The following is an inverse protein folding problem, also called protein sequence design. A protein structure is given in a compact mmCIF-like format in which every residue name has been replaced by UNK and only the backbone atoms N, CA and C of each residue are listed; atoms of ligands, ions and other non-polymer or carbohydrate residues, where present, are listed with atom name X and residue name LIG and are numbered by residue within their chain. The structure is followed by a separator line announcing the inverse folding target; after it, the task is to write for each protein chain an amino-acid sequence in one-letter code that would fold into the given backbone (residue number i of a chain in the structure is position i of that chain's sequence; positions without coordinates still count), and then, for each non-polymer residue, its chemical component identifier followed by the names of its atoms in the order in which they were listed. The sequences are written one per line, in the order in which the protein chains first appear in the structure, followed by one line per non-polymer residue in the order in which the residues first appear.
data_IF_563254421509
#
_entry.id   IF_563254421509
#
_cell.length_a   1.000
_cell.length_b   1.000
_cell.length_c   1.000
_cell.angle_alpha   90.00
_cell.angle_beta   90.00
_cell.angle_gamma   90.00
#
_symmetry.space_group_name_H-M   'P 1'
#
loop_
_entity.id
_entity.type
_entity.pdbx_description
1 polymer ?
#
# COMPACT_ATOMS: atom_id res chain seq x y z
N UNK A 1 -25.64 30.65 -29.31
CA UNK A 1 -25.83 30.28 -27.65
C UNK A 1 -24.48 30.48 -27.05
N UNK A 2 -24.48 30.80 -25.75
CA UNK A 2 -22.90 30.84 -25.16
C UNK A 2 -22.13 29.34 -25.39
N UNK A 3 -21.01 29.48 -25.38
CA UNK A 3 -20.14 27.72 -25.35
C UNK A 3 -20.36 27.37 -24.43
N UNK A 4 -20.84 26.52 -23.90
CA UNK A 4 -20.65 25.98 -22.67
C UNK A 4 -19.76 25.58 -22.41
N UNK A 5 -19.77 25.93 -21.04
CA UNK A 5 -18.47 26.07 -19.62
C UNK A 5 -18.58 25.33 -18.99
N UNK A 6 -17.19 24.54 -18.77
CA UNK A 6 -16.89 23.69 -17.83
C UNK A 6 -17.63 24.44 -16.33
N UNK A 7 -18.39 24.16 -15.38
CA UNK A 7 -18.54 24.45 -14.08
C UNK A 7 -17.56 24.47 -12.38
N UNK A 8 -16.70 25.17 -13.36
CA UNK A 8 -15.48 24.76 -12.54
C UNK A 8 -14.77 26.03 -12.42
N UNK A 9 -14.30 26.77 -11.41
CA UNK A 9 -13.47 27.93 -11.03
C UNK A 9 -12.24 27.42 -10.14
N UNK A 10 -11.04 26.86 -10.88
CA UNK A 10 -9.74 26.52 -10.02
C UNK A 10 -9.43 27.43 -8.64
N UNK A 11 -9.31 27.25 -7.65
CA UNK A 11 -8.27 28.21 -7.12
C UNK A 11 -6.65 28.36 -7.02
N UNK A 12 -5.91 28.87 -6.71
CA UNK A 12 -4.86 29.30 -6.90
C UNK A 12 -3.29 27.88 -6.97
N UNK A 13 -4.12 27.13 -6.24
CA UNK A 13 -3.49 25.81 -6.09
C UNK A 13 -3.44 25.13 -7.17
N UNK A 14 -5.12 24.72 -8.28
CA UNK A 14 -5.05 23.97 -9.21
C UNK A 14 -4.60 25.03 -10.50
N UNK A 15 -4.85 25.96 -10.04
CA UNK A 15 -4.59 27.36 -11.40
C UNK A 15 -2.73 26.86 -11.39
N UNK A 16 -2.14 26.73 -10.78
CA UNK A 16 -0.88 26.44 -10.83
C UNK A 16 -0.25 24.96 -11.88
N UNK A 17 -1.01 24.08 -11.24
CA UNK A 17 -1.59 22.42 -12.19
C UNK A 17 -1.81 23.09 -13.31
N UNK A 18 -2.91 23.94 -13.56
CA UNK A 18 -3.00 23.96 -14.97
C UNK A 18 -2.60 24.63 -15.60
N UNK A 19 -1.62 25.80 -15.22
CA UNK A 19 -0.30 26.01 -16.01
C UNK A 19 0.92 25.41 -16.34
N UNK A 20 1.13 24.56 -15.49
CA UNK A 20 1.74 23.98 -15.57
C UNK A 20 1.42 22.47 -16.87
N UNK A 21 0.23 22.08 -17.09
CA UNK A 21 -0.43 21.70 -18.22
C UNK A 21 -0.41 22.59 -19.44
N UNK A 22 -0.53 23.52 -19.35
CA UNK A 22 -0.24 24.15 -20.28
C UNK A 22 1.18 24.76 -21.01
N UNK A 23 1.84 24.75 -20.12
CA UNK A 23 3.54 25.08 -20.04
C UNK A 23 3.90 23.61 -20.29
N UNK A 24 2.89 22.36 -21.00
CA UNK A 24 3.83 21.05 -21.51
C UNK A 24 3.75 20.24 -20.63
N UNK A 25 3.48 19.90 -19.18
CA UNK A 25 3.53 18.82 -18.47
C UNK A 25 2.68 17.56 -18.61
N UNK A 26 2.86 16.71 -19.28
CA UNK A 26 2.93 15.36 -19.71
C UNK A 26 1.62 14.33 -18.05
N UNK A 27 2.59 14.85 -17.26
CA UNK A 27 2.22 13.73 -16.05
C UNK A 27 2.35 14.90 -14.87
N UNK A 28 1.41 14.97 -14.16
CA UNK A 28 1.08 15.85 -13.03
C UNK A 28 1.24 14.76 -12.09
N UNK A 29 1.68 14.73 -10.81
CA UNK A 29 1.83 14.16 -9.81
C UNK A 29 1.76 14.85 -8.01
N UNK A 30 0.51 14.46 -7.71
CA UNK A 30 -0.24 15.67 -6.76
C UNK A 30 -0.30 14.65 -5.65
N UNK A 31 0.44 14.90 -4.36
CA UNK A 31 0.63 14.96 -3.23
C UNK A 31 -0.45 15.88 -2.05
N UNK A 32 -1.53 15.49 -1.74
CA UNK A 32 -2.31 16.70 -1.71
C UNK A 32 -3.44 16.07 -0.27
N UNK A 33 -3.38 16.66 0.51
CA UNK A 33 -4.02 16.65 1.79
C UNK A 33 -5.50 16.31 1.61
N UNK A 34 -6.40 15.51 2.16
CA UNK A 34 -8.25 15.54 1.43
C UNK A 34 -8.74 16.84 1.55
N UNK A 35 -9.84 17.15 1.33
CA UNK A 35 -10.68 17.99 0.54
C UNK A 35 -10.23 19.22 0.05
N UNK A 36 -9.30 19.27 -0.26
CA UNK A 36 -8.14 20.52 -1.12
C UNK A 36 -9.33 20.78 -2.13
N UNK A 37 -9.53 19.39 -3.06
CA UNK A 37 -9.99 19.42 -4.35
C UNK A 37 -10.12 18.81 -5.44
N UNK A 38 -8.37 17.73 -5.07
CA UNK A 38 -7.66 16.92 -6.15
C UNK A 38 -9.13 16.44 -7.29
N UNK A 39 -10.25 15.92 -7.25
CA UNK A 39 -11.35 15.24 -7.97
C UNK A 39 -11.80 16.70 -8.88
N UNK A 40 -11.91 17.62 -8.68
CA UNK A 40 -12.26 19.02 -9.62
C UNK A 40 -11.50 19.21 -9.97
N UNK A 41 -9.86 19.16 -9.66
CA UNK A 41 -8.94 19.54 -10.65
C UNK A 41 -8.80 18.61 -11.94
N UNK A 42 -8.64 17.25 -11.26
CA UNK A 42 -8.41 16.07 -12.24
C UNK A 42 -9.97 15.93 -13.42
N UNK A 43 -11.14 16.52 -13.20
CA UNK A 43 -12.64 16.38 -13.97
C UNK A 43 -11.62 17.07 -14.75
N UNK A 44 -11.63 18.87 -14.81
CA UNK A 44 -11.40 19.76 -15.08
C UNK A 44 -10.35 19.76 -16.49
N UNK A 45 -9.00 18.89 -15.62
CA UNK A 45 -8.00 19.08 -16.72
C UNK A 45 -7.95 17.57 -17.72
N UNK A 46 -8.98 16.51 -17.34
CA UNK A 46 -9.53 15.48 -18.29
C UNK A 46 -10.31 16.28 -19.28
N UNK A 47 -11.18 17.38 -18.95
CA UNK A 47 -12.04 17.73 -20.12
C UNK A 47 -11.14 18.71 -20.70
N UNK A 48 -10.22 19.50 -20.43
CA UNK A 48 -8.96 20.23 -21.29
C UNK A 48 -8.19 19.30 -22.13
N UNK A 49 -7.96 18.42 -21.47
CA UNK A 49 -7.49 16.97 -22.53
C UNK A 49 -8.37 16.75 -23.71
N UNK A 50 -9.46 16.58 -23.16
CA UNK A 50 -10.99 16.12 -24.23
C UNK A 50 -10.91 17.69 -25.30
N UNK A 51 -10.74 18.55 -25.64
CA UNK A 51 -10.97 19.65 -25.59
C UNK A 51 -9.76 19.87 -26.55
N UNK A 52 -8.78 20.05 -26.46
CA UNK A 52 -7.94 19.56 -26.85
C UNK A 52 -7.61 18.48 -28.36
N UNK A 53 -8.18 16.85 -27.95
CA UNK A 53 -8.13 16.19 -28.77
C UNK A 53 -9.59 15.95 -29.94
N UNK A 54 -10.60 17.16 -29.08
CA UNK A 54 -11.33 17.14 -30.04
C UNK A 54 -11.09 18.52 -31.00
N UNK A 55 -10.19 19.15 -30.91
CA UNK A 55 -9.20 20.02 -31.78
C UNK A 55 -8.79 19.43 -33.01
N UNK A 56 -8.62 18.14 -32.60
CA UNK A 56 -7.65 17.64 -33.70
C UNK A 56 -8.21 16.30 -34.70
N UNK A 57 -8.20 16.54 -35.66
CA UNK A 57 -8.22 15.38 -36.67
C UNK A 57 -7.97 13.97 -36.26
N UNK A 58 -9.13 12.98 -36.60
CA UNK A 58 -8.84 11.67 -35.22
C UNK A 58 -9.31 10.86 -36.57
N UNK A 59 -8.35 9.91 -37.10
CA UNK A 59 -8.65 8.51 -38.22
C UNK A 59 -9.32 8.03 -38.20
N UNK A 60 -10.00 7.43 -38.36
CA UNK A 60 -11.41 5.94 -38.35
C UNK A 60 -10.31 4.98 -37.54
N UNK A 61 -9.07 4.58 -38.26
CA UNK A 61 -8.55 3.20 -37.16
C UNK A 61 -8.18 4.19 -35.80
N UNK A 62 -8.50 5.32 -35.35
CA UNK A 62 -8.55 5.27 -33.74
C UNK A 62 -9.83 5.66 -33.31
N UNK A 63 -9.94 4.44 -32.79
CA UNK A 63 -11.46 4.13 -32.16
C UNK A 63 -10.83 3.46 -30.24
N UNK A 64 -11.39 4.49 -29.74
CA UNK A 64 -12.50 5.82 -29.68
C UNK A 64 -11.38 6.54 -30.03
N UNK A 65 -11.76 7.73 -30.92
CA UNK A 65 -11.07 9.01 -30.84
C UNK A 65 -11.21 9.87 -29.70
N UNK A 66 -11.50 9.81 -28.43
CA UNK A 66 -10.62 10.10 -27.44
C UNK A 66 -11.47 9.16 -26.26
N UNK A 67 -10.70 8.87 -25.52
CA UNK A 67 -10.52 7.68 -24.82
C UNK A 67 -9.99 8.05 -23.40
N UNK A 68 -10.48 8.51 -21.89
CA UNK A 68 -9.76 8.72 -20.83
C UNK A 68 -9.97 8.04 -19.78
N UNK A 69 -9.68 7.08 -19.12
CA UNK A 69 -9.40 6.39 -18.07
C UNK A 69 -9.42 7.28 -16.44
N UNK A 70 -10.66 6.05 -15.56
CA UNK A 70 -10.07 7.48 -14.00
C UNK A 70 -10.09 5.93 -13.53
N UNK A 71 -8.91 5.48 -12.91
CA UNK A 71 -8.32 3.98 -12.09
C UNK A 71 -8.42 4.24 -10.98
N UNK A 72 -9.03 3.54 -10.26
CA UNK A 72 -9.15 3.99 -8.55
C UNK A 72 -8.95 2.48 -7.54
N UNK A 73 -8.96 2.43 -6.52
CA UNK A 73 -8.78 1.34 -6.54
C UNK A 73 -9.68 0.09 -6.09
N UNK A 74 -10.58 0.90 -5.93
CA UNK A 74 -11.91 -0.29 -6.00
C UNK A 74 -13.25 0.65 -6.45
N UNK A 75 -14.10 0.08 -7.23
CA UNK A 75 -15.59 0.57 -7.31
C UNK A 75 -16.46 1.66 -6.55
N UNK A 76 -16.63 1.25 -4.93
CA UNK A 76 -17.44 1.83 -4.28
C UNK A 76 -16.41 3.19 -4.27
N UNK A 77 -14.93 3.35 -4.15
CA UNK A 77 -14.90 4.64 -4.30
C UNK A 77 -14.59 5.47 -5.10
N UNK A 78 -14.98 5.18 -6.54
CA UNK A 78 -15.61 5.55 -7.55
C UNK A 78 -16.83 6.26 -7.71
N UNK A 79 -17.16 6.18 -6.84
CA UNK A 79 -18.86 7.09 -6.80
C UNK A 79 -19.07 8.65 -6.10
N UNK A 80 -18.57 8.98 -5.54
CA UNK A 80 -18.08 10.39 -5.58
C UNK A 80 -17.25 11.18 -6.82
N UNK A 81 -16.56 10.70 -7.60
CA UNK A 81 -15.78 11.35 -8.42
C UNK A 81 -16.74 10.93 -9.87
N UNK A 82 -17.50 10.01 -10.06
CA UNK A 82 -18.57 9.76 -10.79
C UNK A 82 -19.92 10.91 -10.25
N UNK A 83 -20.36 11.09 -9.15
CA UNK A 83 -21.28 12.25 -8.90
C UNK A 83 -20.71 13.43 -9.74
N UNK A 84 -19.61 13.90 -9.42
CA UNK A 84 -18.47 15.07 -9.45
C UNK A 84 -18.62 15.36 -10.63
N UNK A 85 -17.87 14.17 -11.70
CA UNK A 85 -17.99 14.26 -13.12
C UNK A 85 -19.82 14.46 -13.76
N UNK A 86 -20.36 13.82 -12.91
CA UNK A 86 -22.25 13.74 -13.38
C UNK A 86 -22.24 15.44 -13.20
N UNK A 87 -22.08 16.23 -12.49
CA UNK A 87 -22.51 17.35 -12.15
C UNK A 87 -21.61 18.70 -12.65
N UNK A 88 -20.22 18.30 -13.02
CA UNK A 88 -19.30 19.62 -13.53
C UNK A 88 -19.48 19.69 -14.97
N UNK A 89 -19.58 18.48 -15.76
CA UNK A 89 -19.40 18.12 -17.18
C UNK A 89 -20.83 19.01 -17.57
N UNK A 90 -20.28 19.82 -18.74
CA UNK A 90 -21.89 20.20 -19.64
C UNK A 90 -22.51 19.35 -20.02
N UNK A 91 -23.92 19.41 -20.16
CA UNK A 91 -24.47 18.12 -20.50
C UNK A 91 -24.53 18.58 -21.83
N UNK A 92 -24.28 19.13 -22.55
CA UNK A 92 -23.64 19.30 -23.90
C UNK A 92 -22.60 18.81 -25.00
N UNK A 93 -21.77 18.24 -23.81
CA UNK A 93 -20.94 17.51 -24.04
C UNK A 93 -21.03 16.30 -23.70
N UNK A 94 -22.04 15.76 -23.19
CA UNK A 94 -22.23 14.74 -22.98
C UNK A 94 -23.56 13.98 -23.65
N UNK A 95 -23.47 12.75 -23.96
CA UNK A 95 -24.18 12.12 -24.74
C UNK A 95 -25.19 10.75 -23.96
N UNK A 96 -24.12 10.16 -22.83
CA UNK A 96 -25.53 9.29 -22.36
C UNK A 96 -24.00 9.22 -20.86
N UNK A 97 -24.57 8.71 -20.17
CA UNK A 97 -24.06 8.48 -18.57
C UNK A 97 -24.38 6.86 -18.63
N UNK A 98 -23.86 5.62 -18.40
CA UNK A 98 -24.10 4.18 -18.28
C UNK A 98 -23.67 3.99 -17.25
N UNK A 99 -23.95 4.05 -16.08
CA UNK A 99 -23.76 3.82 -14.61
C UNK A 99 -23.15 2.30 -14.49
N UNK A 100 -24.24 1.20 -14.91
CA UNK A 100 -23.87 0.06 -14.86
C UNK A 100 -22.10 -0.65 -15.42
N UNK A 101 -21.96 0.02 -16.62
CA UNK A 101 -20.60 -0.08 -17.05
C UNK A 101 -19.71 1.10 -16.92
N UNK A 102 -20.28 2.04 -16.05
CA UNK A 102 -19.12 2.62 -15.33
C UNK A 102 -18.22 3.85 -16.78
N UNK A 103 -19.23 4.02 -17.38
CA UNK A 103 -18.56 4.53 -18.63
C UNK A 103 -19.72 6.02 -19.33
N UNK A 104 -18.78 7.33 -18.94
CA UNK A 104 -19.31 8.52 -19.55
C UNK A 104 -19.11 8.97 -21.10
N UNK A 105 -20.29 9.13 -22.09
CA UNK A 105 -20.11 9.03 -22.99
C UNK A 105 -20.01 10.55 -23.69
N UNK A 106 -18.77 11.20 -24.22
CA UNK A 106 -18.66 12.04 -24.98
C UNK A 106 -18.75 12.26 -26.56
N UNK A 107 -19.62 13.95 -26.38
CA UNK A 107 -19.82 14.32 -28.13
C UNK A 107 -18.56 14.33 -28.61
N UNK A 108 -18.69 13.56 -30.07
CA UNK A 108 -17.82 14.17 -31.16
C UNK A 108 -18.38 14.88 -31.96
N UNK A 109 -16.83 15.35 -32.65
CA UNK A 109 -17.54 16.85 -34.04
C UNK A 109 -16.97 16.48 -35.67
N UNK A 110 -17.01 17.61 -35.99
CA UNK A 110 -16.82 17.16 -37.87
C UNK A 110 -15.50 16.50 -37.71
N UNK A 111 -14.28 17.14 -36.84
CA UNK A 111 -13.17 16.28 -36.46
C UNK A 111 -12.87 14.70 -36.41
N UNK A 112 -14.08 14.71 -35.96
CA UNK A 112 -13.63 12.63 -35.38
C UNK A 112 -15.16 12.03 -36.37
N UNK A 113 -15.53 12.67 -37.61
CA UNK A 113 -16.38 12.37 -37.96
C UNK A 113 -17.53 11.95 -37.76
N UNK A 114 -18.37 12.63 -36.65
CA UNK A 114 -19.12 12.80 -35.59
C UNK A 114 -19.07 11.62 -34.45
N UNK A 115 -18.16 10.53 -34.79
CA UNK A 115 -17.66 9.42 -33.57
C UNK A 115 -17.83 10.03 -32.23
N UNK A 116 -17.99 8.84 -31.13
CA UNK A 116 -18.11 9.18 -29.72
C UNK A 116 -16.66 9.24 -29.14
N UNK A 117 -16.11 10.14 -28.26
CA UNK A 117 -15.32 9.60 -27.52
C UNK A 117 -15.50 9.26 -25.84
N UNK A 118 -15.04 8.46 -24.61
CA UNK A 118 -15.82 8.16 -23.67
C UNK A 118 -14.86 7.96 -22.45
N UNK A 119 -15.25 8.03 -21.13
CA UNK A 119 -14.48 8.32 -20.19
C UNK A 119 -14.88 6.86 -19.14
N UNK A 120 -14.22 5.79 -19.28
CA UNK A 120 -14.13 4.83 -18.28
C UNK A 120 -13.59 4.39 -16.95
N UNK A 121 -14.10 4.38 -15.71
CA UNK A 121 -13.73 3.53 -14.56
C UNK A 121 -13.26 2.70 -14.37
N UNK A 122 -12.24 2.30 -14.00
CA UNK A 122 -11.45 0.94 -13.53
C UNK A 122 -10.98 0.95 -12.57
N UNK A 123 -11.17 -0.23 -11.83
CA UNK A 123 -10.91 -0.96 -10.59
C UNK A 123 -9.78 -1.31 -10.92
N UNK A 124 -8.26 -0.86 -9.72
CA UNK A 124 -7.22 -1.51 -9.64
C UNK A 124 -7.16 -2.34 -9.19
N UNK A 125 -7.93 -3.45 -8.34
CA UNK A 125 -8.26 -4.18 -7.73
C UNK A 125 -8.12 -5.52 -8.48
N UNK A 126 -9.04 -5.41 -9.77
CA UNK A 126 -8.53 -6.36 -10.71
C UNK A 126 -7.78 -6.38 -12.00
N UNK A 127 -6.28 -6.25 -11.67
CA UNK A 127 -5.31 -5.38 -12.75
C UNK A 127 -5.51 -6.28 -13.68
N UNK A 128 -6.28 -7.08 -14.31
CA UNK A 128 -5.93 -8.17 -15.43
C UNK A 128 -7.16 -7.48 -16.44
N UNK A 129 -7.89 -6.73 -16.09
CA UNK A 129 -8.95 -5.98 -16.48
C UNK A 129 -7.94 -4.37 -17.45
N UNK A 130 -7.03 -4.12 -16.59
CA UNK A 130 -6.18 -3.21 -17.50
C UNK A 130 -5.36 -3.02 -18.63
N UNK A 131 -6.25 -3.30 -19.54
CA UNK A 131 -5.44 -3.41 -21.00
C UNK A 131 -6.69 -2.83 -21.98
N UNK A 132 -5.59 -1.95 -23.05
CA UNK A 132 -6.57 -1.12 -23.94
C UNK A 132 -5.31 -0.75 -25.21
N UNK A 133 -6.13 -0.34 -25.94
CA UNK A 133 -5.45 -0.03 -27.31
C UNK A 133 -5.01 1.42 -27.20
N UNK A 134 -4.62 1.92 -26.04
CA UNK A 134 -3.97 3.41 -25.77
C UNK A 134 -5.51 4.24 -24.86
N UNK A 135 -5.28 5.24 -24.35
CA UNK A 135 -5.64 6.27 -24.05
C UNK A 135 -5.19 7.65 -23.94
N UNK A 136 -5.92 9.21 -24.02
CA UNK A 136 -5.55 9.94 -24.09
C UNK A 136 -5.36 10.89 -22.94
N UNK A 137 -6.15 10.91 -21.91
CA UNK A 137 -6.31 10.76 -20.38
C UNK A 137 -5.81 9.77 -19.49
N UNK A 138 -5.52 9.67 -18.46
CA UNK A 138 -5.04 8.70 -17.37
C UNK A 138 -5.01 9.36 -15.83
N UNK A 139 -5.99 9.51 -15.26
CA UNK A 139 -6.46 9.98 -13.66
C UNK A 139 -6.44 8.72 -12.81
N UNK A 140 -5.08 8.33 -12.20
CA UNK A 140 -4.87 7.31 -10.79
C UNK A 140 -5.41 8.18 -9.60
N UNK A 141 -7.14 8.07 -9.22
CA UNK A 141 -7.08 8.19 -8.00
C UNK A 141 -6.77 7.51 -6.79
N UNK A 142 -6.55 8.47 -5.74
CA UNK A 142 -6.05 7.67 -4.83
C UNK A 142 -5.00 6.97 -4.41
N UNK A 143 -4.01 7.21 -5.47
CA UNK A 143 -3.31 6.12 -5.68
C UNK A 143 -2.14 5.80 -4.65
N UNK A 144 -2.06 6.17 -3.48
CA UNK A 144 -1.67 5.52 -2.40
C UNK A 144 -1.91 3.99 -2.35
N UNK A 145 -3.36 3.92 -2.53
CA UNK A 145 -3.90 2.64 -2.05
C UNK A 145 -4.18 1.55 -3.75
N UNK A 146 -3.11 2.38 -4.80
CA UNK A 146 -3.32 1.71 -6.21
C UNK A 146 -2.06 0.66 -5.82
N UNK A 147 -2.08 -0.71 -6.23
CA UNK A 147 -0.27 -1.90 -5.79
C UNK A 147 0.41 -1.34 -7.22
N UNK A 148 1.56 -1.26 -7.10
CA UNK A 148 2.91 -1.35 -7.62
C UNK A 148 2.63 -2.19 -9.20
N UNK A 149 2.27 -3.71 -8.98
CA UNK A 149 1.52 -4.64 -10.00
C UNK A 149 0.38 -3.51 -10.79
N UNK A 150 -0.36 -3.07 -10.05
CA UNK A 150 -1.84 -2.51 -11.06
C UNK A 150 -1.14 -1.25 -11.59
N UNK A 151 -0.23 -0.24 -10.93
CA UNK A 151 0.07 0.50 -11.94
C UNK A 151 1.04 0.17 -13.04
N UNK A 152 1.82 -1.04 -12.87
CA UNK A 152 2.73 -1.26 -13.78
C UNK A 152 1.95 -1.89 -15.31
N UNK A 153 0.77 -2.32 -15.17
CA UNK A 153 -0.26 -2.75 -16.38
C UNK A 153 -0.95 -1.19 -16.82
N UNK A 154 -1.07 -0.54 -15.99
CA UNK A 154 -1.81 0.28 -16.11
C UNK A 154 -0.77 1.94 -16.88
N UNK A 155 0.22 2.06 -16.47
CA UNK A 155 1.02 3.06 -17.19
C UNK A 155 1.37 3.43 -18.65
N UNK A 156 1.47 1.90 -19.25
CA UNK A 156 1.60 2.10 -20.69
C UNK A 156 0.50 2.32 -21.28
N UNK A 157 -0.60 2.09 -21.00
CA UNK A 157 -1.66 2.51 -21.40
C UNK A 157 -1.61 3.74 -22.55
N UNK A 158 -1.09 5.02 -21.75
CA UNK A 158 -1.19 6.40 -22.02
C UNK A 158 -0.18 6.50 -23.00
N UNK A 159 0.54 5.57 -23.03
CA UNK A 159 2.24 5.75 -24.06
C UNK A 159 1.51 5.37 -25.62
N UNK A 160 0.45 5.10 -25.90
CA UNK A 160 0.66 4.52 -27.20
C UNK A 160 0.18 5.45 -28.28
N UNK A 161 1.06 5.25 -29.49
CA UNK A 161 1.39 6.30 -30.71
C UNK A 161 -0.58 6.96 -30.86
N UNK A 162 0.13 8.23 -31.17
CA UNK A 162 -1.56 9.07 -31.66
C UNK A 162 -2.16 9.42 -30.61
N UNK A 163 -2.31 9.24 -29.43
CA UNK A 163 -2.89 9.52 -27.79
C UNK A 163 -2.49 10.62 -27.97
N UNK A 164 -2.75 11.34 -26.81
CA UNK A 164 -2.42 12.64 -26.07
C UNK A 164 -1.52 12.37 -24.91
N UNK A 165 -1.86 10.98 -24.45
CA UNK A 165 -0.62 10.78 -23.11
C UNK A 165 -1.08 11.16 -21.75
N UNK A 166 -1.67 12.36 -22.00
CA UNK A 166 -1.89 12.94 -20.24
C UNK A 166 -1.94 11.86 -18.77
N UNK A 167 -1.24 12.28 -18.13
CA UNK A 167 -1.44 11.60 -16.54
C UNK A 167 -1.34 12.39 -15.69
N UNK A 168 -2.50 12.10 -15.00
CA UNK A 168 -2.42 12.56 -13.39
C UNK A 168 -2.75 11.45 -12.43
N UNK A 169 -1.64 11.85 -11.29
CA UNK A 169 -1.77 11.06 -10.23
C UNK A 169 -1.60 11.78 -8.91
N UNK A 170 -2.69 11.11 -8.50
CA UNK A 170 -3.24 11.91 -6.93
C UNK A 170 -3.67 11.31 -5.97
N UNK A 171 -3.26 11.56 -4.78
CA UNK A 171 -3.96 10.79 -3.27
C UNK A 171 -3.19 11.40 -1.84
N UNK A 172 -2.90 11.16 -1.20
CA UNK A 172 -2.39 11.42 0.31
C UNK A 172 -0.83 10.79 0.10
N UNK A 173 -0.20 11.09 0.64
CA UNK A 173 1.28 10.62 0.86
C UNK A 173 1.08 8.85 1.11
N UNK A 174 1.77 8.14 0.39
CA UNK A 174 2.21 6.94 0.68
C UNK A 174 2.81 6.84 1.94
N UNK A 175 2.52 5.58 2.78
CA UNK A 175 3.47 5.43 4.21
C UNK A 175 4.42 5.00 3.91
N UNK A 176 5.01 4.27 2.70
CA UNK A 176 6.04 3.49 2.73
C UNK A 176 6.96 3.84 1.54
N UNK A 177 8.13 4.52 1.99
CA UNK A 177 9.30 5.44 0.13
C UNK A 177 9.13 4.48 -1.13
N UNK A 178 8.92 3.32 -1.10
CA UNK A 178 9.10 2.31 -2.07
C UNK A 178 7.47 2.59 -3.02
N UNK A 179 6.77 2.54 -2.54
CA UNK A 179 5.93 2.40 -3.36
C UNK A 179 5.76 3.61 -4.41
N UNK A 180 5.24 2.48 -5.79
CA UNK A 180 5.40 3.63 -6.95
C UNK A 180 5.25 5.35 -7.19
N UNK A 181 3.65 5.51 -6.12
CA UNK A 181 3.17 6.86 -6.03
C UNK A 181 4.29 7.92 -5.44
N UNK A 182 5.15 7.68 -4.57
CA UNK A 182 6.13 7.81 -3.66
C UNK A 182 7.17 7.75 -5.09
N UNK A 183 7.50 6.92 -6.00
CA UNK A 183 8.81 7.22 -7.14
C UNK A 183 8.13 7.92 -8.37
N UNK A 184 6.95 7.99 -8.36
CA UNK A 184 6.41 8.83 -9.12
C UNK A 184 6.27 10.33 -9.58
N UNK A 185 6.04 10.74 -7.87
CA UNK A 185 6.39 12.15 -7.40
C UNK A 185 7.81 12.82 -7.51
N UNK A 186 9.31 12.16 -6.94
CA UNK A 186 10.25 12.47 -6.95
C UNK A 186 10.58 12.06 -8.61
N UNK A 187 10.54 11.34 -9.49
CA UNK A 187 10.69 11.20 -11.04
C UNK A 187 10.21 12.56 -11.64
N UNK A 188 8.67 13.03 -10.84
CA UNK A 188 8.04 14.16 -11.65
C UNK A 188 8.63 15.73 -11.40
N UNK A 189 9.38 15.35 -10.25
CA UNK A 189 10.20 16.50 -9.56
C UNK A 189 11.54 17.11 -9.84
N UNK A 190 11.80 15.99 -10.85
CA UNK A 190 13.22 16.18 -11.34
C UNK A 190 13.05 16.57 -12.89
N UNK A 191 12.05 16.06 -13.32
CA UNK A 191 11.66 15.90 -14.94
C UNK A 191 10.91 17.04 -15.22
N UNK A 192 11.50 18.21 -16.28
CA UNK A 192 10.97 19.47 -16.89
C UNK A 192 9.75 19.03 -17.66
N UNK A 193 9.41 17.70 -18.09
CA UNK A 193 8.12 17.53 -19.10
C UNK A 193 7.06 17.17 -17.87
N UNK A 194 7.26 16.84 -16.49
CA UNK A 194 6.59 16.77 -15.71
C UNK A 194 6.14 17.56 -14.36
N UNK A 195 5.20 17.67 -14.02
CA UNK A 195 5.05 18.36 -12.39
C UNK A 195 4.78 17.45 -11.13
N UNK A 196 5.51 18.09 -10.15
CA UNK A 196 4.91 17.40 -8.96
C UNK A 196 4.27 18.76 -7.72
N UNK A 197 3.23 18.12 -7.07
CA UNK A 197 2.48 19.18 -6.12
C UNK A 197 2.53 18.65 -5.00
N UNK A 198 2.90 18.94 -3.51
CA UNK A 198 2.26 19.00 -2.31
C UNK A 198 1.77 19.64 -1.89
N UNK A 199 0.16 19.55 -1.02
CA UNK A 199 0.20 20.85 -0.87
C UNK A 199 -1.44 20.33 0.60
N UNK A 200 -1.41 21.15 1.52
CA UNK A 200 -1.92 20.51 2.72
C UNK A 200 -3.19 21.14 2.24
N UNK A 201 -4.24 20.78 2.90
CA UNK A 201 -6.01 20.68 2.73
C UNK A 201 -5.98 22.29 3.24
N UNK A 202 -5.50 22.92 4.09
CA UNK A 202 -5.67 24.04 4.13
C UNK A 202 -5.70 25.44 2.97
N UNK A 203 -4.82 24.67 2.16
CA UNK A 203 -4.50 25.52 0.65
C UNK A 203 -6.10 25.71 -0.14
N UNK A 204 -7.40 25.17 0.17
CA UNK A 204 -8.45 25.30 -0.18
C UNK A 204 -9.03 26.14 0.30
N UNK A 205 -8.99 27.92 -0.54
CA UNK A 205 -9.77 29.17 0.25
C UNK A 205 -11.25 28.39 0.52
N UNK A 206 -12.41 27.51 -0.30
CA UNK A 206 -13.50 27.00 0.47
C UNK A 206 -13.92 26.50 1.76
N UNK A 207 -12.63 26.21 2.09
CA UNK A 207 -12.86 25.63 3.56
C UNK A 207 -13.24 26.58 4.55
N UNK A 208 -14.62 26.46 5.43
CA UNK A 208 -15.30 27.41 6.27
C UNK A 208 -14.65 27.40 7.76
N UNK A 209 -14.74 28.10 8.28
CA UNK A 209 -14.73 28.27 9.74
C UNK A 209 -14.91 27.00 10.29
N UNK A 210 -16.06 26.20 10.51
CA UNK A 210 -16.48 25.40 10.67
C UNK A 210 -15.99 23.93 10.47
N UNK A 211 -15.58 24.17 9.08
CA UNK A 211 -14.21 22.55 8.62
C UNK A 211 -13.29 23.05 9.11
N UNK A 212 -12.80 23.97 9.50
CA UNK A 212 -11.30 24.41 9.85
C UNK A 212 -11.27 23.73 11.18
N UNK A 213 -12.25 23.91 12.38
CA UNK A 213 -12.43 23.33 13.67
C UNK A 213 -13.05 21.96 13.67
N UNK A 214 -13.45 21.18 12.84
CA UNK A 214 -13.60 20.02 12.34
C UNK A 214 -12.07 18.78 12.44
N UNK A 215 -11.36 19.62 11.56
CA UNK A 215 -10.24 19.03 11.23
C UNK A 215 -9.65 19.39 12.24
N UNK A 216 -9.43 20.13 13.26
CA UNK A 216 -8.12 20.51 13.84
C UNK A 216 -8.68 19.09 15.74
N UNK A 217 -9.97 19.68 15.75
CA UNK A 217 -10.77 18.29 16.54
C UNK A 217 -10.55 17.11 16.48
N UNK A 218 -10.22 16.72 14.83
CA UNK A 218 -9.48 15.51 14.40
C UNK A 218 -8.28 14.80 14.64
N UNK A 219 -7.09 15.84 15.38
CA UNK A 219 -6.08 15.63 16.42
C UNK A 219 -6.53 14.85 17.58
N UNK A 220 -7.49 14.77 18.30
CA UNK A 220 -7.63 14.05 19.41
C UNK A 220 -8.21 13.00 19.33
N UNK A 221 -8.62 12.44 18.01
CA UNK A 221 -8.87 11.39 17.62
C UNK A 221 -7.80 10.13 16.79
N UNK A 222 -7.14 11.11 15.73
CA UNK A 222 -6.43 10.29 15.08
C UNK A 222 -4.74 10.75 15.56
N UNK A 223 -3.63 9.72 15.27
CA UNK A 223 -2.55 10.43 15.65
C UNK A 223 -2.04 11.36 15.21
N UNK A 224 -1.16 11.90 15.46
CA UNK A 224 -0.04 12.95 14.66
C UNK A 224 -0.01 12.66 13.53
N UNK A 225 1.06 11.44 12.90
CA UNK A 225 1.18 11.07 11.71
C UNK A 225 -0.05 10.85 11.02
N UNK A 226 -1.53 10.04 11.19
CA UNK A 226 -2.23 10.37 10.38
C UNK A 226 -2.98 11.24 10.06
N UNK A 227 -2.75 12.58 11.18
CA UNK A 227 -3.30 13.39 10.51
C UNK A 227 -2.58 14.32 10.02
N UNK A 228 -1.17 14.60 10.06
CA UNK A 228 -0.08 15.14 9.31
C UNK A 228 -0.51 14.59 8.14
N UNK A 229 -0.59 13.32 7.91
CA UNK A 229 -0.63 12.65 6.12
C UNK A 229 -1.96 13.33 6.02
N UNK A 230 -2.93 13.14 6.47
CA UNK A 230 -4.20 13.45 5.36
C UNK A 230 -4.49 14.50 5.22
N UNK A 231 -4.26 15.82 6.55
CA UNK A 231 -4.19 17.01 6.22
C UNK A 231 -3.20 17.74 5.81
N UNK A 232 -1.96 17.73 5.73
CA UNK A 232 -0.78 18.58 5.54
C UNK A 232 0.05 17.75 4.64
N UNK A 233 -0.56 16.70 4.02
CA UNK A 233 -0.07 15.93 3.13
C UNK A 233 1.62 15.95 3.57
N UNK A 234 1.69 15.32 4.60
CA UNK A 234 3.35 14.54 4.97
C UNK A 234 3.20 13.76 5.70
N UNK A 235 4.49 12.74 5.11
CA UNK A 235 4.65 11.77 6.16
C UNK A 235 5.54 12.13 7.25
N UNK A 236 5.35 11.78 8.46
CA UNK A 236 6.00 11.78 9.84
C UNK A 236 6.78 10.59 9.86
N UNK A 237 8.01 10.47 10.44
CA UNK A 237 8.32 9.29 10.45
C UNK A 237 8.28 8.64 11.85
N UNK A 238 7.03 8.88 12.29
CA UNK A 238 6.19 8.18 13.68
C UNK A 238 5.40 7.88 13.05
N UNK A 239 4.90 7.54 11.63
CA UNK A 239 3.43 6.41 11.39
C UNK A 239 4.21 5.21 10.97
N UNK A 240 5.26 4.72 11.45
CA UNK A 240 5.12 3.14 11.10
C UNK A 240 5.14 2.93 12.37
N UNK A 241 4.94 1.58 12.81
CA UNK A 241 4.44 0.65 13.66
C UNK A 241 6.16 0.37 14.03
N UNK A 242 7.15 0.06 13.10
CA UNK A 242 8.17 0.16 13.52
C UNK A 242 9.17 1.25 13.80
N UNK A 243 9.70 1.93 14.40
CA UNK A 243 10.14 3.40 14.88
C UNK A 243 11.83 2.73 14.95
N UNK A 244 12.72 3.21 14.06
CA UNK A 244 14.09 3.53 14.43
C UNK A 244 14.80 2.37 13.36
N UNK A 245 13.92 2.35 12.24
CA UNK A 245 14.58 1.12 11.59
C UNK A 245 15.87 0.93 10.84
N UNK A 246 16.54 2.27 10.37
CA UNK A 246 18.00 3.48 9.86
C UNK A 246 18.76 2.75 11.21
N UNK A 247 18.69 2.94 12.13
CA UNK A 247 19.53 2.62 13.07
C UNK A 247 19.81 1.21 13.30
N UNK A 248 18.86 0.61 12.82
CA UNK A 248 19.15 -1.21 13.38
C UNK A 248 20.27 -1.78 11.97
N UNK A 249 20.19 -0.99 10.96
CA UNK A 249 21.16 -1.37 9.56
C UNK A 249 22.31 -1.09 9.71
N UNK A 250 23.09 -2.84 9.66
CA UNK A 250 24.32 -2.82 10.32
C UNK A 250 25.14 -4.37 9.65
N UNK A 251 26.12 -4.08 8.94
CA UNK A 251 27.09 -5.46 8.53
C UNK A 251 26.40 -6.08 7.04
N UNK A 252 27.03 -6.74 6.91
CA UNK A 252 26.93 -7.49 6.13
C UNK A 252 26.33 -8.89 6.07
N UNK A 253 25.77 -8.99 4.61
CA UNK A 253 25.25 -10.89 4.70
C UNK A 253 27.05 -11.50 4.95
N UNK A 254 26.44 -13.04 5.16
CA UNK A 254 27.77 -13.88 5.43
C UNK A 254 27.46 -14.91 3.85
N UNK A 255 28.42 -15.37 3.71
CA UNK A 255 28.00 -16.50 2.63
C UNK A 255 28.38 -18.11 3.08
N UNK A 256 28.66 -17.93 4.40
CA UNK A 256 29.25 -19.09 5.30
C UNK A 256 29.35 -18.31 6.90
N UNK A 257 29.07 -19.72 7.50
CA UNK A 257 29.05 -19.71 9.03
C UNK A 257 30.84 -19.05 9.90
N UNK A 258 30.93 -18.37 11.07
CA UNK A 258 32.10 -17.92 11.25
C UNK A 258 32.12 -18.75 12.61
N UNK A 259 33.52 -19.56 12.31
CA UNK A 259 33.95 -20.71 13.45
C UNK A 259 33.82 -20.11 14.72
N UNK A 260 33.08 -20.83 15.78
CA UNK A 260 33.23 -20.32 17.35
C UNK A 260 32.05 -19.38 17.32
N UNK A 261 30.87 -19.10 16.52
CA UNK A 261 29.92 -18.64 16.39
C UNK A 261 28.86 -19.24 16.50
N UNK A 262 27.54 -19.05 17.38
CA UNK A 262 25.91 -19.89 17.13
C UNK A 262 24.93 -19.24 16.39
N UNK A 263 24.34 -19.94 16.07
CA UNK A 263 23.15 -19.53 15.18
C UNK A 263 21.83 -19.88 15.57
N UNK A 264 21.04 -18.97 15.06
CA UNK A 264 19.72 -19.56 14.92
C UNK A 264 18.90 -18.95 14.18
N UNK A 265 17.54 -19.11 13.66
CA UNK A 265 16.74 -18.97 12.56
C UNK A 265 15.25 -19.37 13.00
N UNK A 266 14.39 -18.15 11.72
CA UNK A 266 13.29 -18.16 12.14
C UNK A 266 12.66 -18.26 10.66
N UNK A 267 11.77 -19.11 10.43
CA UNK A 267 11.07 -19.87 9.18
C UNK A 267 9.38 -18.90 9.69
N UNK A 268 9.66 -17.95 8.02
CA UNK A 268 7.77 -17.89 8.07
C UNK A 268 7.54 -18.66 6.48
N UNK A 269 6.36 -19.74 6.79
CA UNK A 269 6.33 -20.67 5.51
C UNK A 269 4.93 -20.38 4.83
N UNK A 270 5.04 -19.69 3.39
CA UNK A 270 4.39 -19.53 2.20
C UNK A 270 3.82 -20.34 1.49
N UNK A 271 2.39 -20.79 1.37
CA UNK A 271 1.89 -22.08 0.67
C UNK A 271 1.42 -21.69 -0.59
N UNK A 272 0.60 -20.88 -1.65
CA UNK A 272 -0.39 -20.64 -2.01
C UNK A 272 0.31 -19.25 -3.34
N UNK A 273 0.74 -18.18 -2.41
CA UNK A 273 0.56 -17.11 -3.21
C UNK A 273 1.55 -16.06 -2.66
N UNK A 274 2.38 -16.28 -1.20
CA UNK A 274 3.21 -16.33 -0.59
C UNK A 274 4.73 -16.71 -0.31
N UNK A 275 5.93 -16.06 -0.69
CA UNK A 275 6.91 -16.51 -0.84
C UNK A 275 7.43 -17.43 1.07
N UNK A 276 8.46 -18.65 0.76
CA UNK A 276 8.49 -18.97 2.33
C UNK A 276 9.99 -18.11 2.65
N UNK A 277 10.04 -17.47 3.58
CA UNK A 277 11.35 -16.71 4.09
C UNK A 277 11.69 -17.53 5.38
N UNK A 278 13.00 -17.68 5.39
CA UNK A 278 13.67 -17.75 6.55
C UNK A 278 15.16 -17.15 6.81
N UNK A 279 15.57 -16.48 7.57
CA UNK A 279 16.84 -15.60 8.27
C UNK A 279 16.83 -16.65 9.45
N UNK A 280 18.41 -16.27 9.06
CA UNK A 280 19.33 -16.85 10.69
C UNK A 280 20.04 -15.65 10.87
N UNK A 281 19.89 -15.85 12.31
CA UNK A 281 20.80 -14.80 13.12
C UNK A 281 21.84 -15.46 13.83
N UNK A 282 23.02 -14.48 13.98
CA UNK A 282 24.11 -14.47 15.03
C UNK A 282 23.20 -14.35 16.47
N UNK A 283 22.96 -15.48 17.40
CA UNK A 283 22.35 -15.74 18.71
C UNK A 283 22.82 -14.83 19.44
N UNK A 284 24.36 -14.14 19.60
CA UNK A 284 24.35 -13.44 21.14
C UNK A 284 24.46 -11.98 20.42
N UNK A 285 24.97 -11.13 19.01
CA UNK A 285 25.04 -10.25 18.47
C UNK A 285 23.44 -9.92 18.21
N UNK A 286 22.58 -10.66 18.01
CA UNK A 286 21.07 -10.65 17.98
C UNK A 286 21.18 -9.98 16.40
N UNK A 287 21.89 -10.33 15.57
CA UNK A 287 22.30 -9.89 14.38
C UNK A 287 21.66 -10.63 12.96
N UNK A 288 20.75 -10.11 12.39
CA UNK A 288 20.79 -11.01 10.96
C UNK A 288 22.17 -10.96 9.93
N UNK A 289 22.66 -12.73 9.67
CA UNK A 289 23.91 -12.78 8.95
C UNK A 289 23.30 -13.60 7.74
N UNK A 290 22.87 -13.98 7.70
CA UNK A 290 21.92 -14.86 6.17
C UNK A 290 20.38 -14.68 5.81
N UNK A 291 19.60 -14.62 4.59
CA UNK A 291 18.75 -15.27 4.50
C UNK A 291 18.05 -15.83 3.08
N UNK A 292 17.51 -16.62 2.90
CA UNK A 292 16.15 -17.40 1.88
C UNK A 292 15.24 -17.31 2.07
N UNK A 293 15.03 -17.17 0.23
CA UNK A 293 13.47 -16.20 -0.03
C UNK A 293 13.50 -17.32 -1.08
N UNK A 294 12.60 -18.61 -0.81
CA UNK A 294 11.94 -19.99 -1.40
C UNK A 294 10.26 -19.16 -2.67
N UNK A 295 10.09 -18.58 -3.62
CA UNK A 295 9.15 -18.90 -4.43
C UNK A 295 7.91 -19.57 -4.59
N UNK A 296 6.67 -19.19 -4.65
CA UNK A 296 5.73 -20.19 -4.88
C UNK A 296 5.66 -21.04 -5.61
N UNK A 297 6.61 -21.29 -6.76
CA UNK A 297 7.12 -22.20 -7.74
C UNK A 297 8.06 -23.63 -6.71
N UNK A 298 8.27 -23.27 -5.85
CA UNK A 298 9.32 -24.04 -4.70
C UNK A 298 8.50 -24.99 -3.83
N UNK A 299 8.17 -26.50 -4.04
CA UNK A 299 7.28 -27.36 -3.45
C UNK A 299 8.02 -27.75 -1.53
N UNK A 300 6.97 -27.76 -1.11
CA UNK A 300 7.71 -27.82 0.41
C UNK A 300 8.93 -28.62 0.47
N UNK A 301 8.64 -30.36 -0.36
CA UNK A 301 9.66 -31.33 -0.12
C UNK A 301 11.41 -30.43 -0.46
N UNK A 302 11.11 -29.51 -1.52
CA UNK A 302 12.61 -29.06 -1.99
C UNK A 302 12.56 -27.88 -0.94
N UNK A 303 11.76 -26.94 -0.57
CA UNK A 303 12.26 -26.15 0.45
C UNK A 303 12.72 -26.74 1.80
N UNK A 304 11.71 -28.05 2.54
CA UNK A 304 12.61 -28.63 3.34
C UNK A 304 14.44 -29.64 3.16
N UNK A 305 14.30 -30.24 1.90
CA UNK A 305 15.77 -30.46 1.74
C UNK A 305 16.70 -29.06 1.71
N UNK A 306 16.45 -28.21 1.16
CA UNK A 306 17.16 -26.77 1.35
C UNK A 306 17.60 -26.28 2.61
N UNK A 307 16.69 -26.60 3.45
CA UNK A 307 16.72 -26.51 4.99
C UNK A 307 17.63 -27.26 5.76
N UNK A 308 17.46 -28.80 5.14
CA UNK A 308 18.24 -29.61 5.85
C UNK A 308 19.77 -29.33 5.49
N UNK A 309 19.84 -28.94 4.08
CA UNK A 309 21.41 -28.05 3.31
C UNK A 309 21.84 -27.28 4.30
N UNK A 310 21.37 -25.82 4.36
CA UNK A 310 21.35 -25.04 5.74
C UNK A 310 21.80 -25.50 6.80
N UNK A 311 21.23 -26.44 7.37
CA UNK A 311 21.42 -26.91 8.81
C UNK A 311 22.87 -27.83 8.95
N UNK A 312 23.19 -29.16 7.86
CA UNK A 312 24.71 -29.23 7.87
C UNK A 312 25.43 -28.00 7.63
N UNK A 313 24.81 -27.17 7.02
CA UNK A 313 26.65 -25.97 6.77
C UNK A 313 26.49 -25.23 8.31
N UNK A 314 25.72 -24.47 8.39
CA UNK A 314 25.03 -23.44 9.58
C UNK A 314 25.24 -24.08 10.63
N UNK A 315 24.81 -25.33 11.44
CA UNK A 315 24.79 -26.24 12.24
C UNK A 315 23.73 -25.24 13.47
N UNK A 316 23.05 -24.42 12.90
CA UNK A 316 22.07 -23.83 13.74
C UNK A 316 21.45 -24.33 15.14
N UNK A 317 21.32 -23.86 16.13
CA UNK A 317 21.05 -24.44 17.24
C UNK A 317 19.38 -24.22 17.70
N UNK A 318 18.80 -23.69 16.94
CA UNK A 318 17.27 -23.68 17.24
C UNK A 318 16.75 -22.75 15.53
N UNK A 319 15.84 -23.28 14.82
CA UNK A 319 14.59 -23.15 14.48
C UNK A 319 13.08 -22.86 14.97
N UNK A 320 12.70 -21.25 15.02
CA UNK A 320 11.19 -21.36 14.84
C UNK A 320 10.76 -20.69 14.17
N UNK A 321 9.27 -21.32 13.33
CA UNK A 321 9.00 -21.83 12.49
C UNK A 321 7.20 -21.32 12.84
N UNK A 322 6.19 -20.92 11.72
CA UNK A 322 5.01 -20.24 11.87
C UNK A 322 4.36 -22.26 11.51
N UNK A 323 3.76 -22.39 12.66
CA UNK A 323 2.95 -23.50 12.44
C UNK A 323 1.31 -23.31 12.39
N UNK A 324 0.69 -21.72 12.10
CA UNK A 324 -0.65 -21.42 12.10
C UNK A 324 -1.51 -21.76 10.43
N UNK A 325 -0.60 -21.67 9.64
CA UNK A 325 -0.68 -21.58 8.14
C UNK A 325 -1.41 -22.70 7.63
N UNK A 326 -2.14 -22.96 7.22
CA UNK A 326 -3.43 -23.83 6.46
C UNK A 326 -2.93 -25.04 6.20
N UNK A 327 -1.84 -25.59 6.30
CA UNK A 327 -0.78 -26.81 6.05
C UNK A 327 -0.15 -27.17 7.47
N UNK A 328 -0.17 -26.37 8.46
CA UNK A 328 1.19 -26.49 9.98
C UNK A 328 0.78 -27.35 10.64
N UNK A 329 -0.08 -28.56 10.09
CA UNK A 329 0.22 -29.85 11.18
C UNK A 329 0.92 -30.48 10.49
N UNK A 330 0.68 -30.81 8.84
CA UNK A 330 1.82 -31.92 8.25
C UNK A 330 2.93 -31.17 7.84
N UNK A 331 3.65 -29.36 8.00
CA UNK A 331 4.66 -29.51 8.01
C UNK A 331 5.44 -29.75 9.69
N UNK A 332 4.31 -29.48 10.48
CA UNK A 332 5.26 -29.97 11.85
C UNK A 332 5.05 -31.40 12.18
N UNK A 333 4.54 -32.38 11.53
CA UNK A 333 4.59 -33.23 11.85
C UNK A 333 6.00 -34.00 10.46
N UNK A 334 5.84 -33.55 9.38
CA UNK A 334 7.37 -33.55 8.52
C UNK A 334 8.35 -33.47 9.45
N UNK A 335 9.06 -32.06 9.57
CA UNK A 335 9.80 -31.20 10.37
C UNK A 335 10.23 -31.81 11.45
N UNK A 336 9.17 -32.26 12.29
CA UNK A 336 9.28 -33.29 13.07
C UNK A 336 10.06 -34.51 13.47
N UNK A 337 9.75 -35.37 11.99
CA UNK A 337 10.51 -36.67 11.50
C UNK A 337 12.17 -36.60 10.79
N UNK A 338 12.64 -35.21 11.35
CA UNK A 338 13.81 -34.54 10.78
C UNK A 338 14.89 -34.38 11.66
N UNK A 339 15.97 -34.48 12.16
CA UNK A 339 17.24 -34.03 13.05
C UNK A 339 16.91 -32.67 13.18
N UNK A 340 16.73 -31.56 13.09
CA UNK A 340 16.02 -30.26 13.01
C UNK A 340 15.89 -29.93 14.53
N UNK A 341 16.73 -29.23 14.41
CA UNK A 341 15.75 -27.99 16.42
C UNK A 341 15.20 -27.40 16.21
N UNK A 342 13.66 -27.89 15.56
CA UNK A 342 12.38 -27.17 15.00
C UNK A 342 11.88 -26.96 16.65
N UNK A 343 10.91 -25.64 16.52
CA UNK A 343 9.88 -25.42 17.48
C UNK A 343 9.19 -24.23 16.62
N UNK A 344 7.57 -25.26 17.11
CA UNK A 344 6.33 -24.54 16.40
C UNK A 344 5.52 -23.53 17.08
N UNK A 345 5.50 -22.58 16.14
CA UNK A 345 4.81 -21.20 16.74
C UNK A 345 3.88 -20.78 16.10
N UNK A 346 2.56 -20.51 16.76
CA UNK A 346 1.49 -20.17 16.25
C UNK A 346 1.19 -18.79 16.34
N UNK A 347 0.77 -18.26 15.19
CA UNK A 347 0.89 -16.90 15.04
C UNK A 347 -0.68 -16.51 14.75
N UNK A 348 -0.89 -16.36 16.08
CA UNK A 348 -2.67 -16.30 15.86
C UNK A 348 -3.12 -15.07 16.70
N UNK A 349 -3.77 -14.56 16.89
CA UNK A 349 -4.68 -13.75 18.59
C UNK A 349 -3.21 -12.89 18.91
N UNK A 350 -3.16 -12.98 20.33
CA UNK A 350 -2.36 -11.62 20.76
C UNK A 350 -0.86 -12.09 20.76
N UNK A 351 -1.08 -13.76 20.77
CA UNK A 351 0.51 -14.41 19.99
C UNK A 351 1.21 -13.00 19.08
N UNK A 352 0.10 -13.16 17.96
CA UNK A 352 0.41 -12.73 16.87
C UNK A 352 1.30 -10.67 17.34
N UNK A 353 0.25 -10.09 17.74
CA UNK A 353 0.45 -8.59 18.48
C UNK A 353 1.92 -8.59 19.52
N UNK A 354 1.98 -10.15 20.38
CA UNK A 354 3.16 -9.92 20.97
C UNK A 354 4.80 -10.00 20.52
N UNK A 355 4.63 -10.93 19.69
CA UNK A 355 5.60 -11.08 18.88
C UNK A 355 6.27 -9.83 18.12
N UNK A 356 5.08 -8.79 17.58
CA UNK A 356 5.67 -8.01 16.53
C UNK A 356 5.81 -6.69 16.98
N UNK A 357 5.02 -6.61 18.95
CA UNK A 357 5.48 -5.64 19.85
C UNK A 357 6.72 -5.81 19.99
N UNK A 358 7.32 -7.20 20.23
CA UNK A 358 8.66 -7.62 21.00
C UNK A 358 9.68 -7.10 19.84
N UNK A 359 9.33 -7.64 18.35
CA UNK A 359 10.04 -6.64 17.69
C UNK A 359 10.31 -5.44 17.68
N UNK A 360 9.37 -4.46 17.48
CA UNK A 360 9.00 -3.28 17.64
C UNK A 360 10.33 -2.69 18.42
N UNK A 361 9.74 -3.44 19.68
CA UNK A 361 10.62 -2.78 20.68
C UNK A 361 12.04 -3.40 20.56
N UNK A 362 12.71 -4.14 20.34
CA UNK A 362 13.74 -4.16 19.61
C UNK A 362 14.45 -3.35 18.67
N UNK A 363 13.55 -3.36 17.56
CA UNK A 363 14.33 -2.11 16.53
C UNK A 363 14.00 -0.97 17.26
N UNK A 364 13.05 -0.13 18.02
CA UNK A 364 13.33 0.84 18.79
C UNK A 364 14.20 1.13 19.61
N UNK A 365 14.77 0.08 20.03
CA UNK A 365 15.91 0.24 21.15
C UNK A 365 17.67 -0.23 20.69
N UNK A 366 17.52 -0.55 19.30
CA UNK A 366 18.78 -0.72 18.79
C UNK A 366 19.52 -1.75 19.20
N UNK A 367 18.32 -2.95 19.97
CA UNK A 367 18.77 -4.51 20.21
C UNK A 367 18.99 -5.68 19.34
N UNK A 368 18.41 -5.24 18.15
CA UNK A 368 18.30 -6.04 16.77
C UNK A 368 19.06 -5.19 15.73
N UNK A 369 20.10 -6.22 14.84
CA UNK A 369 20.67 -5.41 13.33
C UNK A 369 20.77 -6.18 12.64
N UNK A 370 20.59 -5.27 11.29
CA UNK A 370 20.47 -6.32 10.20
C UNK A 370 20.67 -5.37 8.35
N UNK A 371 20.94 -6.38 7.89
CA UNK A 371 21.92 -6.20 6.77
C UNK A 371 21.17 -5.45 6.04
N UNK A 372 21.24 -4.36 4.90
CA UNK A 372 20.01 -3.55 4.45
C UNK A 372 19.49 -4.82 2.53
N UNK A 373 18.46 -5.49 3.58
CA UNK A 373 17.77 -6.50 2.69
C UNK A 373 16.60 -5.49 2.30
N UNK A 374 17.00 -5.28 0.98
CA UNK A 374 15.52 -4.92 0.11
C UNK A 374 14.18 -5.23 0.74
N UNK A 375 13.63 -6.34 1.10
CA UNK A 375 12.04 -6.90 0.82
C UNK A 375 12.12 -6.54 2.50
N UNK A 376 13.06 -7.09 3.31
CA UNK A 376 12.67 -6.76 4.54
C UNK A 376 12.44 -5.15 5.13
N UNK A 377 13.11 -4.41 4.47
CA UNK A 377 13.47 -3.17 4.47
C UNK A 377 11.99 -2.74 4.00
N UNK A 378 11.78 -2.86 3.21
CA UNK A 378 10.07 -2.07 2.63
C UNK A 378 9.08 -2.81 3.22
N UNK A 379 8.63 -3.86 3.80
CA UNK A 379 7.85 -4.78 5.07
C UNK A 379 8.01 -3.54 6.27
N UNK A 380 9.06 -4.08 6.55
CA UNK A 380 9.30 -3.05 7.83
C UNK A 380 8.07 -1.36 8.04
N UNK A 381 8.66 -0.76 7.09
CA UNK A 381 8.30 0.60 6.41
C UNK A 381 7.32 0.33 6.29
N UNK A 382 6.60 -0.84 5.84
CA UNK A 382 4.91 -0.69 5.31
C UNK A 382 3.97 -0.94 6.11
N UNK A 383 4.40 -1.68 7.61
CA UNK A 383 3.47 -2.26 8.29
C UNK A 383 2.71 -1.39 9.30
N UNK A 384 1.84 -1.13 9.40
CA UNK A 384 0.76 -0.11 9.65
C UNK A 384 -0.06 -0.77 10.45
N UNK A 385 -0.74 0.43 11.32
CA UNK A 385 -1.77 -0.10 11.86
C UNK A 385 -3.19 0.17 11.61
N UNK A 386 -3.89 -0.46 11.65
CA UNK A 386 -5.10 -0.30 10.53
C UNK A 386 -6.43 -0.30 11.49
N UNK A 387 -7.16 0.60 11.48
CA UNK A 387 -8.50 0.26 12.53
C UNK A 387 -9.68 -0.72 11.31
N UNK A 388 -9.85 -1.93 12.00
CA UNK A 388 -11.01 -2.63 11.08
C UNK A 388 -12.53 -1.83 11.16
N UNK A 389 -13.34 -2.09 10.83
CA UNK A 389 -14.94 -1.74 10.76
C UNK A 389 -15.24 -1.70 12.20
N UNK A 390 -14.86 -2.82 13.14
CA UNK A 390 -15.46 -3.09 14.30
C UNK A 390 -14.92 -2.71 15.45
N UNK A 391 -13.98 -1.09 15.35
CA UNK A 391 -13.49 -0.98 15.79
C UNK A 391 -11.92 -1.25 16.74
N UNK A 392 -11.76 -2.24 16.10
CA UNK A 392 -9.90 -2.76 16.57
C UNK A 392 -9.46 -2.71 15.84
N UNK A 393 -8.04 -2.48 16.36
CA UNK A 393 -6.57 -2.79 15.42
C UNK A 393 -6.26 -3.73 15.20
N UNK A 394 -5.83 -3.84 13.74
CA UNK A 394 -4.92 -4.92 12.96
C UNK A 394 -3.90 -4.19 12.85
N UNK A 395 -2.20 -5.17 12.63
CA UNK A 395 -1.17 -4.81 12.13
C UNK A 395 -1.30 -5.85 10.74
N UNK A 396 -1.10 -4.78 9.85
CA UNK A 396 -0.98 -5.66 8.46
C UNK A 396 -0.34 -4.27 7.62
N UNK A 397 0.29 -5.27 6.39
CA UNK A 397 0.68 -4.27 5.24
C UNK A 397 -0.22 -3.87 4.63
N UNK A 398 -0.03 -2.95 3.39
CA UNK A 398 -1.02 -2.38 2.61
C UNK A 398 -1.29 -3.82 1.10
N UNK A 399 -2.32 -3.66 1.17
CA UNK A 399 -2.88 -4.59 -0.40
C UNK A 399 -1.72 -4.52 -1.39
N UNK A 400 -1.47 -6.05 -1.88
CA UNK A 400 0.09 -6.32 -2.19
C UNK A 400 1.50 -5.95 -2.02
N UNK A 401 1.22 -6.15 -1.15
CA UNK A 401 2.59 -5.79 -0.09
C UNK A 401 2.80 -7.24 0.52
N UNK A 402 3.99 -7.90 0.95
CA UNK A 402 4.18 -9.48 2.11
C UNK A 402 4.65 -8.58 3.27
N UNK A 403 4.62 -9.58 3.88
CA UNK A 403 4.74 -9.60 5.42
C UNK A 403 6.02 -10.64 5.80
N UNK A 404 6.36 -11.62 5.30
CA UNK A 404 6.93 -13.02 5.50
C UNK A 404 8.32 -12.94 5.80
N UNK A 405 8.90 -11.56 5.67
CA UNK A 405 10.12 -11.15 6.18
C UNK A 405 9.81 -10.92 7.37
N UNK A 406 9.27 -10.01 7.87
CA UNK A 406 8.48 -9.38 9.34
C UNK A 406 9.02 -10.44 10.11
N UNK A 407 7.40 -11.79 9.69
CA UNK A 407 7.40 -12.60 10.73
C UNK A 407 8.42 -13.83 10.83
N UNK A 408 9.47 -13.83 9.91
CA UNK A 408 10.60 -14.52 9.82
C UNK A 408 11.64 -14.25 10.81
N UNK A 409 11.92 -12.62 10.41
CA UNK A 409 12.43 -12.07 11.29
C UNK A 409 11.99 -11.93 12.90
N UNK A 410 11.06 -12.20 13.27
CA UNK A 410 10.24 -12.06 14.39
C UNK A 410 10.17 -13.46 15.36
N UNK A 411 10.30 -14.39 14.76
CA UNK A 411 10.29 -15.66 14.73
C UNK A 411 11.80 -15.96 14.75
N UNK A 412 12.32 -15.64 14.24
CA UNK A 412 14.36 -15.73 14.68
C UNK A 412 14.59 -14.76 15.55
N UNK A 413 14.33 -13.73 16.09
CA UNK A 413 13.96 -12.83 17.10
C UNK A 413 14.04 -13.55 18.52
N UNK A 414 12.68 -14.04 18.40
CA UNK A 414 11.96 -14.96 19.23
C UNK A 414 13.29 -16.20 19.66
N UNK A 415 13.90 -17.16 18.65
CA UNK A 415 14.62 -18.29 18.71
C UNK A 415 15.96 -17.94 19.69
N UNK A 416 16.64 -16.62 19.39
CA UNK A 416 17.46 -15.91 20.34
C UNK A 416 16.91 -15.84 21.60
N UNK A 417 16.02 -15.97 22.07
CA UNK A 417 15.42 -15.34 23.17
C UNK A 417 15.26 -16.71 24.39
N UNK A 418 15.80 -17.74 23.65
CA UNK A 418 15.33 -19.41 24.36
C UNK A 418 14.59 -20.02 24.88
N UNK A 419 14.48 -21.37 24.49
CA UNK A 419 12.65 -21.33 24.83
C UNK A 419 12.46 -21.06 26.13
N UNK A 420 11.03 -20.54 26.14
CA UNK A 420 9.97 -20.15 26.80
C UNK A 420 10.30 -21.22 28.31
N UNK A 421 10.08 -21.91 29.45
CA UNK A 421 9.91 -22.21 30.32
C UNK A 421 8.28 -22.15 30.47
N UNK A 422 7.82 -23.20 29.52
CA UNK A 422 6.09 -23.30 29.65
C UNK A 422 6.40 -23.41 31.61
N UNK A 423 5.66 -22.48 32.21
CA UNK A 423 5.08 -23.02 33.51
C UNK A 423 3.70 -23.67 33.51
N UNK A 424 3.90 -25.16 33.86
CA UNK A 424 2.45 -26.05 33.67
C UNK A 424 1.60 -24.88 34.31
N UNK A 425 0.66 -24.63 33.40
CA UNK A 425 -0.91 -24.15 33.86
C UNK A 425 -1.30 -25.05 34.86
N UNK A 426 -1.14 -24.36 36.11
CA UNK A 426 -1.97 -24.49 37.49
C UNK A 426 -3.44 -24.68 37.21
N UNK A 427 -3.81 -25.79 36.53
CA UNK A 427 -5.39 -25.99 36.83
C UNK A 427 -5.57 -25.61 38.05
N UNK A 428 -5.71 -24.35 38.87
CA UNK A 428 -6.39 -24.57 40.34
C UNK A 428 -7.97 -24.14 39.92
N UNK A 429 -8.44 -25.33 40.20
CA UNK A 429 -9.70 -25.43 40.00
C UNK A 429 -10.75 -23.82 41.37
N UNK A 430 -10.99 -22.61 40.81
CA UNK A 430 -11.36 -21.80 41.44
C UNK A 430 -13.16 -22.18 41.28
N UNK A 431 -13.47 -22.69 42.50
CA UNK A 431 -14.63 -22.71 42.63
C UNK A 431 -15.66 -21.43 42.40
N UNK A 432 -16.80 -21.34 42.28
CA UNK A 432 -17.39 -20.53 42.42
C UNK A 432 -18.07 -20.01 43.37
N UNK A 433 -17.77 -18.79 44.28
CA UNK A 433 -18.33 -18.28 45.34
C UNK A 433 -18.55 -16.59 44.78
N UNK A 434 -19.83 -16.47 44.23
CA UNK A 434 -21.00 -15.57 44.26
C UNK A 434 -21.60 -15.36 45.81
N UNK A 435 -20.65 -14.75 46.56
CA UNK A 435 -21.63 -13.94 47.69
C UNK A 435 -22.07 -12.61 47.23
N UNK A 436 -23.77 -12.30 47.31
CA UNK A 436 -24.36 -11.27 47.22
C UNK A 436 -23.74 -9.84 48.33
N UNK A 437 -23.59 -9.23 47.43
CA UNK A 437 -23.09 -7.64 48.59
C UNK A 437 -24.73 -7.43 49.00
N UNK A 438 -25.20 -7.40 50.03
CA UNK A 438 -26.65 -6.14 50.24
C UNK A 438 -26.55 -4.59 50.14
N UNK A 439 -27.82 -4.21 49.23
CA UNK A 439 -28.00 -3.40 49.44
C UNK A 439 -27.92 -1.96 48.76
N UNK A 440 -28.43 -1.97 47.31
CA UNK A 440 -28.39 -0.49 46.95
C UNK A 440 -30.12 -0.59 45.43
N UNK A 441 -31.13 0.33 45.59
CA UNK A 441 -31.87 0.19 45.15
C UNK A 441 -32.21 0.64 43.73
N UNK A 442 -32.62 -0.21 42.63
CA UNK A 442 -33.03 0.63 41.49
C UNK A 442 -33.94 1.74 41.49
N UNK A 443 -34.17 2.77 40.58
CA UNK A 443 -35.22 2.73 39.50
C UNK A 443 -34.64 1.78 38.47
#
# INVERSE_FOLDING_TARGET
MPTPQLKYVPHDGQALMHQARADGARRIVAKIGRRWGKTRFAIGDMMAAYQTVLAQHRPESMVPPFHAWLVVPDYPQARQSWNEMAELIPREWRIKEQPSEWTFWLRGNANWQHRNGYVEVKSAFNSDTLQTTGIDYLWVCEAQDVTNEAFEKVLPVSRSPGVLGWQYFEGIPSTYPEHWFERAYMEASRNPAHFAKTAPTFENPLLTPTDLEEIESDKEILSVAAWERLYLARVSDNANFFQGIDQCIAGDLLDMPVPGREYVAGLDIGWTNDPSVMVMFDLHERKIVAHWEWDTTYSWVRTRETILQIHEEWGFKRLVFDASSGGGKGVEEDLATTHLPVEPFAIVGERRMDMLNRLAGAIARNTVSFPPIRPLMRQLRAMQMRRMPGGTFRLQVPRGEHDDYIFAVALGLSACAGPRRVEPNRLGGRSNRYAPVPGLPFP
#
